data_IF_570680415926
#
_entry.id   IF_570680415926
#
_cell.length_a   1.000
_cell.length_b   1.000
_cell.length_c   1.000
_cell.angle_alpha   90.00
_cell.angle_beta   90.00
_cell.angle_gamma   90.00
#
_symmetry.space_group_name_H-M   'P 1'
#
loop_
_entity.id
_entity.type
_entity.pdbx_description
1 polymer ?
#
# COMPACT_ATOMS: atom_id res chain seq x y z
N UNK A 1 -9.73 -1.20 42.48
CA UNK A 1 -8.19 -0.61 41.92
C UNK A 1 -8.09 -0.75 39.96
N UNK A 2 -8.41 0.69 39.59
CA UNK A 2 -8.27 0.75 37.97
C UNK A 2 -6.87 0.50 37.93
N UNK A 3 -6.77 -0.70 36.69
CA UNK A 3 -5.17 -0.37 36.47
C UNK A 3 -5.61 0.72 34.91
N UNK A 4 -4.90 1.85 35.31
CA UNK A 4 -4.76 2.71 34.09
C UNK A 4 -3.75 2.36 33.17
N UNK A 5 -3.78 1.98 32.09
CA UNK A 5 -3.06 2.08 31.23
C UNK A 5 -2.48 3.14 30.83
N UNK A 6 -1.04 3.29 31.38
CA UNK A 6 -0.15 4.19 30.76
C UNK A 6 -0.18 3.69 29.34
N UNK A 7 -1.39 4.32 28.35
CA UNK A 7 -0.71 4.18 26.98
C UNK A 7 0.02 5.61 26.67
N UNK A 8 0.98 5.77 26.81
CA UNK A 8 1.39 7.42 25.93
C UNK A 8 0.92 7.76 25.11
N UNK A 9 -0.46 8.54 25.80
CA UNK A 9 -0.41 9.33 24.31
C UNK A 9 0.57 10.10 23.06
N UNK A 10 0.39 9.30 21.81
CA UNK A 10 1.52 9.49 21.22
C UNK A 10 1.90 10.86 21.26
N UNK A 11 2.55 11.77 21.17
CA UNK A 11 2.82 12.91 20.97
C UNK A 11 3.43 13.05 19.52
N UNK A 12 3.06 13.33 18.70
CA UNK A 12 3.47 14.22 17.93
C UNK A 12 4.04 15.10 17.68
N UNK A 13 4.88 15.65 16.88
CA UNK A 13 5.80 16.39 16.99
C UNK A 13 4.67 18.59 16.88
N UNK A 14 4.30 19.32 16.73
CA UNK A 14 2.97 20.39 16.49
C UNK A 14 3.20 20.13 15.20
N UNK A 15 4.66 20.49 14.03
CA UNK A 15 4.93 20.57 13.48
C UNK A 15 4.98 19.02 12.16
N UNK A 16 4.52 18.03 12.65
CA UNK A 16 4.16 16.78 12.04
C UNK A 16 2.99 16.38 10.91
N UNK A 17 2.32 17.48 11.18
CA UNK A 17 0.78 17.52 10.10
C UNK A 17 0.97 18.59 9.51
N UNK A 18 2.05 19.74 9.43
CA UNK A 18 2.22 20.87 8.43
C UNK A 18 2.29 20.64 7.04
N UNK A 19 1.62 20.76 6.67
CA UNK A 19 2.40 20.64 4.68
C UNK A 19 3.12 21.76 4.21
N UNK A 20 3.34 21.90 2.81
CA UNK A 20 3.80 22.99 2.04
C UNK A 20 2.77 23.80 1.75
N UNK A 21 1.63 23.58 1.35
CA UNK A 21 0.87 24.41 0.99
C UNK A 21 -0.61 23.94 2.10
N UNK A 22 -0.58 25.15 3.05
CA UNK A 22 -1.14 25.35 4.14
C UNK A 22 -2.68 25.84 3.99
N UNK A 23 -3.01 26.32 2.33
CA UNK A 23 -3.90 27.10 2.19
C UNK A 23 -4.97 26.43 1.70
N UNK A 24 -6.42 27.30 1.64
CA UNK A 24 -7.53 26.33 1.62
C UNK A 24 -7.42 25.53 0.72
N UNK A 25 -7.95 24.21 1.38
CA UNK A 25 -8.13 23.00 0.86
C UNK A 25 -9.53 23.02 -0.61
N UNK A 26 -10.82 23.69 -0.20
CA UNK A 26 -11.33 23.90 -1.43
C UNK A 26 -10.95 24.80 -2.66
N UNK A 27 -9.72 25.47 -2.53
CA UNK A 27 -9.20 26.14 -3.76
C UNK A 27 -8.41 25.02 -4.19
N UNK A 28 -8.06 24.49 -3.75
CA UNK A 28 -6.83 23.28 -4.05
C UNK A 28 -7.79 22.09 -4.58
N UNK A 29 -8.82 21.63 -4.59
CA UNK A 29 -9.44 20.95 -4.80
C UNK A 29 -10.99 21.28 -5.65
N UNK A 30 -10.54 22.19 -6.02
CA UNK A 30 -11.99 22.86 -6.99
C UNK A 30 -11.79 22.15 -8.44
N UNK A 31 -10.55 21.70 -8.53
CA UNK A 31 -10.05 21.63 -10.33
C UNK A 31 -10.39 19.96 -10.46
N UNK A 32 -11.03 19.70 -11.08
CA UNK A 32 -11.91 18.32 -11.72
C UNK A 32 -10.78 17.44 -11.54
N UNK A 33 -10.07 16.02 -10.98
CA UNK A 33 -9.63 15.14 -11.52
C UNK A 33 -9.99 14.10 -11.64
N UNK A 34 -10.60 13.70 -12.59
CA UNK A 34 -11.32 12.06 -13.39
C UNK A 34 -10.11 11.78 -13.77
N UNK A 35 -9.16 11.56 -13.20
CA UNK A 35 -7.98 10.39 -13.41
C UNK A 35 -8.36 9.56 -12.70
N UNK A 36 -7.70 8.24 -12.94
CA UNK A 36 -6.93 7.31 -12.23
C UNK A 36 -5.79 8.01 -11.13
N UNK A 37 -5.95 7.76 -9.71
CA UNK A 37 -4.78 7.50 -8.64
C UNK A 37 -3.69 6.53 -9.40
N UNK A 38 -4.07 5.64 -9.08
CA UNK A 38 -3.56 4.36 -9.29
C UNK A 38 -3.07 3.51 -10.50
N UNK A 39 -2.40 3.18 -10.86
CA UNK A 39 -2.41 2.18 -12.38
C UNK A 39 -3.33 0.96 -11.86
N UNK A 40 -3.72 0.44 -13.11
CA UNK A 40 -5.33 -0.61 -13.49
C UNK A 40 -4.73 -1.74 -12.34
N UNK A 41 -3.49 -1.93 -12.62
CA UNK A 41 -3.33 -3.72 -11.46
C UNK A 41 -3.07 -2.89 -9.73
N UNK A 42 -2.55 -1.67 -9.18
CA UNK A 42 -2.98 -1.48 -8.43
C UNK A 42 -4.37 -0.81 -7.77
N UNK A 43 -5.58 -0.75 -8.81
CA UNK A 43 -6.58 -0.85 -8.70
C UNK A 43 -7.30 -1.71 -8.31
N UNK A 44 -7.04 -3.19 -9.08
CA UNK A 44 -8.09 -4.12 -9.04
C UNK A 44 -6.86 -5.06 -7.89
N UNK A 45 -6.06 -4.66 -6.97
CA UNK A 45 -5.70 -4.91 -5.47
C UNK A 45 -6.42 -4.06 -4.95
N UNK A 46 -6.98 -2.87 -5.07
CA UNK A 46 -7.74 -1.81 -3.81
C UNK A 46 -9.20 -2.41 -3.98
N UNK A 47 -9.68 -2.83 -5.28
CA UNK A 47 -10.98 -3.55 -5.38
C UNK A 47 -11.27 -4.70 -4.65
N UNK A 48 -9.70 -5.74 -4.95
CA UNK A 48 -9.64 -7.34 -4.13
C UNK A 48 -9.79 -6.86 -2.57
N UNK A 49 -9.15 -6.28 -1.89
CA UNK A 49 -8.76 -6.15 -0.50
C UNK A 49 -10.31 -5.40 -0.06
N UNK A 50 -11.10 -4.61 -0.57
CA UNK A 50 -12.16 -4.11 0.02
C UNK A 50 -13.20 -5.22 -0.20
N UNK A 51 -13.28 -5.80 -1.19
CA UNK A 51 -14.39 -7.30 -1.34
C UNK A 51 -14.00 -7.80 -0.47
N UNK A 52 -13.36 -8.31 -0.06
CA UNK A 52 -12.66 -9.49 1.00
C UNK A 52 -12.89 -9.01 2.57
N UNK A 53 -12.70 -7.72 2.54
CA UNK A 53 -12.64 -7.69 3.54
C UNK A 53 -14.25 -7.06 4.17
N UNK A 54 -14.81 -6.44 3.10
CA UNK A 54 -16.12 -6.10 3.34
C UNK A 54 -17.12 -7.53 3.49
N UNK A 55 -17.32 -7.58 4.53
CA UNK A 55 -18.12 -9.18 4.96
C UNK A 55 -19.61 -8.76 5.46
N UNK A 56 -19.97 -8.20 5.60
CA UNK A 56 -21.20 -7.46 5.48
C UNK A 56 -22.65 -8.02 4.11
N UNK A 57 -23.33 -8.50 4.37
CA UNK A 57 -24.81 -8.65 3.98
C UNK A 57 -24.92 -6.81 3.56
N UNK A 58 -25.66 -6.22 2.51
CA UNK A 58 -25.97 -4.93 2.10
C UNK A 58 -25.74 -3.85 2.89
N UNK A 59 -24.23 -3.71 2.93
CA UNK A 59 -23.15 -2.78 4.10
C UNK A 59 -23.68 -1.35 3.79
N UNK A 60 -24.34 -0.65 4.84
CA UNK A 60 -24.27 0.77 4.84
C UNK A 60 -22.29 1.28 4.73
N UNK A 61 -22.10 2.07 3.96
CA UNK A 61 -20.97 2.06 3.35
C UNK A 61 -20.71 3.51 3.37
N UNK A 62 -19.77 4.46 3.91
CA UNK A 62 -18.87 5.85 3.84
C UNK A 62 -17.30 5.43 3.53
N UNK A 63 -17.77 6.42 2.04
CA UNK A 63 -16.06 6.29 1.45
C UNK A 63 -15.90 7.57 1.97
N UNK A 64 -14.47 7.95 2.54
CA UNK A 64 -14.05 8.99 3.45
C UNK A 64 -13.24 9.67 2.78
N UNK A 65 -12.86 10.87 2.45
CA UNK A 65 -12.24 11.59 1.36
C UNK A 65 -13.08 11.32 0.40
N UNK A 66 -14.06 10.69 -0.25
CA UNK A 66 -14.26 10.23 -1.55
C UNK A 66 -14.10 11.08 -3.54
N UNK A 67 -13.92 10.66 -4.01
CA UNK A 67 -13.29 11.21 -5.38
C UNK A 67 -14.50 10.47 -6.37
N UNK A 68 -14.22 10.63 -7.72
CA UNK A 68 -14.70 9.82 -8.82
C UNK A 68 -15.02 8.52 -8.47
N UNK A 69 -14.41 7.59 -7.96
CA UNK A 69 -14.42 6.12 -8.13
C UNK A 69 -13.96 5.80 -6.25
N UNK A 70 -15.23 4.85 -6.24
CA UNK A 70 -14.97 4.28 -4.77
C UNK A 70 -14.28 2.96 -4.39
N UNK A 71 -13.78 2.47 -6.27
CA UNK A 71 -13.37 0.88 -5.79
C UNK A 71 -13.97 0.03 -5.54
N UNK A 72 -15.38 0.34 -5.46
CA UNK A 72 -16.72 -0.95 -5.01
C UNK A 72 -17.16 -1.64 -5.74
N UNK A 73 -16.38 -1.97 -6.94
CA UNK A 73 -17.50 -3.02 -8.01
C UNK A 73 -17.23 -4.60 -7.72
N UNK A 74 -16.18 -4.93 -6.86
CA UNK A 74 -16.10 -5.80 -6.78
C UNK A 74 -17.22 -6.59 -5.55
N UNK A 75 -17.73 -5.44 -4.93
CA UNK A 75 -17.99 -5.62 -3.44
C UNK A 75 -19.73 -5.94 -3.82
N UNK A 76 -20.00 -7.63 -3.35
CA UNK A 76 -21.62 -7.70 -3.87
C UNK A 76 -22.39 -7.51 -2.78
N UNK A 77 -23.38 -6.93 -3.96
CA UNK A 77 -24.76 -6.00 -3.26
C UNK A 77 -24.32 -5.15 -1.80
N UNK A 78 -23.64 -3.79 -2.35
CA UNK A 78 -23.09 -2.70 -1.62
C UNK A 78 -24.58 -2.02 -1.09
N UNK A 79 -25.18 -1.89 0.33
CA UNK A 79 -26.30 -1.28 0.64
C UNK A 79 -26.40 -0.10 0.13
N UNK A 80 -26.42 0.88 0.71
CA UNK A 80 -26.31 2.10 0.61
C UNK A 80 -24.78 2.84 0.89
N UNK A 81 -24.02 3.44 -0.24
CA UNK A 81 -22.87 3.71 -0.28
C UNK A 81 -23.01 5.73 -0.12
N UNK A 82 -22.32 6.40 0.84
CA UNK A 82 -22.34 7.88 1.12
C UNK A 82 -20.37 8.23 0.85
N UNK A 83 -20.55 8.80 0.04
CA UNK A 83 -19.63 9.95 -0.27
C UNK A 83 -19.05 11.05 0.53
N UNK A 84 -18.05 11.13 0.89
CA UNK A 84 -17.96 12.50 1.88
C UNK A 84 -16.14 12.62 1.19
N UNK A 85 -16.46 14.08 0.48
CA UNK A 85 -15.39 14.53 -0.10
C UNK A 85 -15.35 16.21 -0.70
N UNK A 86 -14.44 16.54 -1.56
CA UNK A 86 -14.34 17.92 -1.17
C UNK A 86 -14.54 18.48 -2.61
N UNK A 87 -14.28 17.96 -3.95
CA UNK A 87 -14.95 18.18 -4.76
C UNK A 87 -16.29 17.32 -5.44
N UNK A 88 -17.37 18.35 -5.41
CA UNK A 88 -19.04 17.91 -6.38
C UNK A 88 -18.84 17.20 -7.15
N UNK A 89 -17.99 17.84 -8.11
CA UNK A 89 -18.36 17.17 -9.58
C UNK A 89 -17.89 16.08 -9.61
N UNK A 90 -16.52 15.62 -8.94
CA UNK A 90 -16.07 14.64 -9.25
C UNK A 90 -17.06 13.63 -8.53
N UNK A 91 -17.55 13.63 -6.95
CA UNK A 91 -18.43 13.29 -6.56
C UNK A 91 -20.08 12.48 -7.24
N UNK A 92 -20.34 13.90 -7.92
CA UNK A 92 -21.70 13.20 -8.75
C UNK A 92 -21.62 12.36 -9.76
N UNK A 93 -19.88 12.50 -10.39
CA UNK A 93 -19.67 11.20 -11.38
C UNK A 93 -19.16 9.98 -11.12
N UNK A 94 -19.26 9.74 -9.82
CA UNK A 94 -19.07 8.52 -8.96
C UNK A 94 -20.25 7.57 -8.73
N UNK A 95 -20.04 6.57 -9.55
CA UNK A 95 -21.16 5.77 -9.88
C UNK A 95 -21.52 4.56 -8.81
N UNK A 96 -20.59 4.69 -7.80
CA UNK A 96 -20.85 3.85 -6.57
C UNK A 96 -21.94 4.27 -4.99
N UNK A 97 -22.01 5.94 -5.62
CA UNK A 97 -22.21 6.83 -4.80
C UNK A 97 -23.92 6.75 -4.83
N UNK A 98 -24.88 6.26 -3.82
CA UNK A 98 -25.92 6.98 -3.79
C UNK A 98 -25.99 8.30 -3.12
N UNK A 99 -25.50 8.85 -2.08
CA UNK A 99 -25.98 10.25 -1.62
C UNK A 99 -24.18 10.52 -1.98
N UNK A 100 -24.26 11.62 -1.59
CA UNK A 100 -22.90 12.50 -1.24
C UNK A 100 -23.14 13.77 -0.43
N UNK A 101 -22.03 14.44 0.06
CA UNK A 101 -21.54 15.53 0.96
C UNK A 101 -20.42 16.35 0.92
N UNK A 102 -20.11 17.65 0.23
CA UNK A 102 -18.95 18.49 0.39
C UNK A 102 -18.94 18.64 1.70
N UNK A 103 -17.78 18.20 2.12
CA UNK A 103 -17.04 18.28 3.56
C UNK A 103 -15.72 18.88 3.42
N UNK A 104 -14.81 19.27 3.96
CA UNK A 104 -13.50 19.36 4.15
C UNK A 104 -13.04 19.11 5.80
N UNK A 105 -12.94 17.72 5.97
CA UNK A 105 -11.79 17.28 7.54
C UNK A 105 -10.60 17.88 8.18
N UNK A 106 -10.09 18.61 7.49
CA UNK A 106 -9.10 19.60 7.55
C UNK A 106 -10.06 20.83 8.26
N UNK A 107 -11.00 21.20 7.89
CA UNK A 107 -11.19 22.21 8.79
C UNK A 107 -12.51 21.97 9.64
N UNK A 108 -13.08 21.06 9.69
CA UNK A 108 -14.53 20.16 10.40
C UNK A 108 -13.95 18.79 10.56
N UNK A 109 -13.37 18.30 11.85
CA UNK A 109 -12.70 17.04 11.54
C UNK A 109 -14.51 15.92 12.28
N UNK A 110 -15.33 16.70 12.95
CA UNK A 110 -16.54 16.29 12.92
C UNK A 110 -17.46 15.69 11.95
N UNK A 111 -17.49 14.47 11.97
CA UNK A 111 -18.25 13.66 10.38
C UNK A 111 -20.20 13.95 10.83
N UNK A 112 -20.52 14.72 9.88
CA UNK A 112 -22.19 14.86 9.63
C UNK A 112 -22.97 14.14 9.72
N UNK A 113 -22.39 12.92 10.67
CA UNK A 113 -23.87 11.60 10.78
C UNK A 113 -23.57 11.53 12.34
N UNK A 114 -25.11 10.56 11.92
CA UNK A 114 -25.22 9.92 13.87
C UNK A 114 -24.76 9.15 14.51
N UNK A 115 -23.64 8.44 14.99
CA UNK A 115 -24.09 7.40 15.93
C UNK A 115 -24.06 6.02 15.63
N UNK A 116 -22.84 5.35 14.64
CA UNK A 116 -23.57 3.83 14.37
C UNK A 116 -24.63 3.78 13.30
N UNK A 117 -24.02 4.33 12.35
CA UNK A 117 -24.93 5.03 11.49
C UNK A 117 -23.78 4.13 10.09
N UNK A 118 -23.02 3.50 9.84
CA UNK A 118 -22.48 2.79 8.98
C UNK A 118 -21.85 1.78 9.73
N UNK A 119 -21.31 0.23 8.37
CA UNK A 119 -21.00 -1.02 8.87
C UNK A 119 -19.43 -1.03 8.12
N UNK A 120 -19.26 0.17 7.52
CA UNK A 120 -18.33 -0.04 6.89
C UNK A 120 -17.50 1.63 6.67
N UNK A 121 -16.16 1.80 6.74
CA UNK A 121 -15.42 3.08 6.13
C UNK A 121 -15.16 2.71 5.48
N UNK A 122 -14.40 3.18 3.76
CA UNK A 122 -13.63 3.21 3.36
C UNK A 122 -12.86 4.43 3.46
N UNK A 123 -11.47 4.69 3.31
CA UNK A 123 -10.10 5.71 2.79
C UNK A 123 -9.41 5.40 2.24
N UNK A 124 -9.76 5.77 0.44
CA UNK A 124 -8.56 5.40 -0.22
C UNK A 124 -7.48 6.05 -0.65
N UNK A 125 -6.35 6.47 -0.83
CA UNK A 125 -5.63 7.16 -1.25
C UNK A 125 -5.45 8.53 -0.44
N UNK A 126 -5.88 8.79 0.74
CA UNK A 126 -6.26 10.14 1.16
C UNK A 126 -5.93 10.52 2.21
N UNK A 127 -5.74 9.52 3.37
CA UNK A 127 -5.24 9.46 4.63
C UNK A 127 -4.45 10.41 5.30
N UNK A 128 -3.31 10.69 3.93
CA UNK A 128 -2.00 11.42 4.64
C UNK A 128 -2.11 12.94 4.11
N UNK A 129 -3.15 13.52 3.35
CA UNK A 129 -3.66 14.96 3.67
C UNK A 129 -4.36 15.39 4.83
N UNK A 130 -4.73 14.38 5.94
CA UNK A 130 -5.13 14.75 7.53
C UNK A 130 -4.21 15.53 8.10
N UNK A 131 -4.86 16.53 8.55
CA UNK A 131 -4.11 17.23 9.26
C UNK A 131 -4.61 17.12 10.81
N UNK A 132 -5.50 16.09 11.19
CA UNK A 132 -5.86 15.88 12.52
C UNK A 132 -6.39 14.67 12.51
N UNK A 133 -5.56 13.55 12.04
CA UNK A 133 -6.07 12.27 11.83
C UNK A 133 -6.47 11.74 12.82
N UNK A 134 -5.97 12.05 14.31
CA UNK A 134 -6.34 11.04 15.21
C UNK A 134 -8.48 11.47 15.47
N UNK A 135 -8.57 12.82 15.68
CA UNK A 135 -9.59 13.51 15.71
C UNK A 135 -10.91 12.96 14.58
N UNK A 136 -10.19 12.95 13.28
CA UNK A 136 -11.10 11.98 12.47
C UNK A 136 -11.14 10.60 13.11
N UNK A 137 -10.07 9.53 13.08
CA UNK A 137 -10.05 8.15 13.58
C UNK A 137 -11.06 8.07 14.75
N UNK A 138 -11.03 8.93 15.85
CA UNK A 138 -12.26 8.94 16.66
C UNK A 138 -13.57 8.98 16.34
N UNK A 139 -14.06 10.39 15.28
CA UNK A 139 -15.17 10.55 14.73
C UNK A 139 -15.96 9.28 13.92
N UNK A 140 -14.78 8.45 13.05
CA UNK A 140 -14.90 7.65 12.03
C UNK A 140 -15.28 6.14 13.03
N UNK A 141 -14.84 6.29 14.38
CA UNK A 141 -14.96 5.16 15.71
C UNK A 141 -16.49 5.50 16.05
N UNK A 142 -16.86 7.11 15.71
CA UNK A 142 -18.39 6.95 16.72
C UNK A 142 -19.16 7.10 15.54
N UNK A 143 -19.41 7.32 14.33
CA UNK A 143 -20.16 7.08 13.12
C UNK A 143 -20.17 5.28 12.75
N UNK A 144 -19.56 4.35 13.19
CA UNK A 144 -19.27 3.11 12.71
C UNK A 144 -20.49 2.29 13.84
N UNK A 145 -20.87 1.04 13.37
CA UNK A 145 -21.83 0.50 14.48
C UNK A 145 -20.61 -0.38 14.97
N UNK A 146 -20.68 -1.38 16.12
CA UNK A 146 -19.82 -1.70 17.06
C UNK A 146 -19.26 -2.77 15.87
N UNK A 147 -18.16 -2.92 16.14
CA UNK A 147 -17.85 -4.26 14.79
C UNK A 147 -17.66 -3.98 13.79
N UNK A 148 -17.86 -2.63 13.02
CA UNK A 148 -17.71 -1.91 12.29
C UNK A 148 -15.98 -2.35 11.75
N UNK A 149 -15.55 -1.81 10.46
CA UNK A 149 -14.88 -1.89 9.48
C UNK A 149 -14.16 -0.38 9.37
N UNK A 150 -13.01 0.07 9.85
CA UNK A 150 -12.38 1.14 9.43
C UNK A 150 -11.22 0.80 8.50
N UNK A 151 -11.27 0.93 6.81
CA UNK A 151 -10.54 0.19 6.10
C UNK A 151 -9.61 1.83 5.62
N UNK A 152 -8.12 1.80 5.53
CA UNK A 152 -7.58 2.81 5.18
C UNK A 152 -6.24 2.13 4.16
N UNK A 153 -6.55 2.39 2.80
CA UNK A 153 -5.86 2.08 1.74
C UNK A 153 -5.39 3.12 1.17
N UNK A 154 -3.82 2.91 1.16
CA UNK A 154 -2.81 4.09 0.47
C UNK A 154 -1.72 3.59 -0.88
N UNK A 155 -1.03 4.10 -1.17
CA UNK A 155 0.20 4.36 -2.05
C UNK A 155 1.62 5.12 -1.99
N UNK A 156 2.53 5.36 -3.05
CA UNK A 156 3.27 5.99 -3.20
C UNK A 156 3.35 7.05 -3.42
N UNK A 157 1.72 7.06 -4.19
CA UNK A 157 1.13 8.14 -5.06
C UNK A 157 0.96 9.51 -3.64
N UNK A 158 0.83 10.84 -3.85
CA UNK A 158 0.50 11.49 -3.38
C UNK A 158 0.50 13.37 -3.66
N UNK A 159 -0.20 14.73 -3.46
CA UNK A 159 0.12 15.54 -3.90
C UNK A 159 1.55 16.16 -2.83
N UNK A 160 2.54 16.22 -3.22
CA UNK A 160 3.67 16.95 -2.58
C UNK A 160 3.22 18.62 -1.83
N UNK A 161 2.41 19.05 -2.36
CA UNK A 161 1.89 20.52 -1.83
C UNK A 161 1.08 20.34 -0.50
N UNK A 162 -0.03 18.95 -0.65
CA UNK A 162 -0.99 18.99 0.03
C UNK A 162 -0.98 17.78 0.87
N UNK A 163 0.70 17.11 1.13
CA UNK A 163 0.95 16.01 1.58
C UNK A 163 1.29 16.26 3.53
N UNK A 164 1.04 16.01 4.32
CA UNK A 164 1.94 16.30 5.41
C UNK A 164 3.00 15.75 5.83
N UNK A 165 3.59 16.56 6.44
CA UNK A 165 4.91 16.72 6.82
C UNK A 165 5.67 15.38 7.14
N UNK A 166 5.13 14.52 8.14
CA UNK A 166 5.30 13.39 8.61
C UNK A 166 5.03 12.53 7.49
N UNK A 167 4.41 12.44 6.70
CA UNK A 167 4.02 11.29 5.83
C UNK A 167 4.91 11.53 4.74
N UNK A 168 5.79 12.34 4.20
CA UNK A 168 6.53 13.21 2.90
C UNK A 168 7.79 12.59 3.74
N UNK A 169 7.95 12.75 4.86
CA UNK A 169 9.26 12.30 5.46
C UNK A 169 9.46 11.00 5.65
N UNK A 170 8.72 10.12 5.94
CA UNK A 170 8.61 9.12 6.37
C UNK A 170 8.68 8.24 4.86
N UNK A 171 9.52 6.79 5.34
CA UNK A 171 9.58 5.52 4.07
C UNK A 171 8.65 4.66 4.39
N UNK A 172 8.36 4.32 3.30
CA UNK A 172 6.91 2.92 2.89
C UNK A 172 6.41 2.21 4.29
N UNK A 173 7.63 1.62 4.54
CA UNK A 173 7.53 1.02 5.95
C UNK A 173 7.00 1.85 7.28
N UNK A 174 7.21 3.24 7.69
CA UNK A 174 6.88 4.06 8.07
C UNK A 174 5.45 4.76 8.16
N UNK A 175 5.14 4.49 6.75
CA UNK A 175 3.73 4.97 6.88
C UNK A 175 2.79 4.26 7.07
N UNK A 176 2.95 2.95 6.65
CA UNK A 176 1.93 1.79 7.47
C UNK A 176 1.96 1.60 9.11
N UNK A 177 3.09 2.05 9.64
CA UNK A 177 3.42 2.48 11.11
C UNK A 177 2.52 3.20 11.58
N UNK A 178 2.40 4.47 10.88
CA UNK A 178 2.09 5.73 11.29
C UNK A 178 0.44 5.61 10.82
N UNK A 179 -0.47 5.07 10.49
CA UNK A 179 -1.28 4.61 10.04
C UNK A 179 -1.70 3.33 11.29
N UNK A 180 -0.87 2.67 11.28
CA UNK A 180 -1.34 1.73 12.34
C UNK A 180 -1.51 2.31 13.94
N UNK A 181 -0.47 3.32 14.47
CA UNK A 181 -0.49 4.05 15.66
C UNK A 181 -1.96 5.27 15.32
N UNK A 182 -2.20 5.63 14.45
CA UNK A 182 -3.42 6.11 14.33
C UNK A 182 -4.50 5.43 14.68
N UNK A 183 -5.10 4.49 14.37
CA UNK A 183 -5.53 3.58 15.05
C UNK A 183 -5.13 2.55 16.82
N UNK A 184 -4.06 2.60 16.77
CA UNK A 184 -4.42 2.19 18.22
C UNK A 184 -3.71 3.24 19.54
N UNK A 185 -4.12 4.95 18.72
CA UNK A 185 -4.36 5.80 19.50
C UNK A 185 -6.00 6.24 19.63
N UNK A 186 -6.73 5.40 18.72
CA UNK A 186 -7.95 5.40 19.23
C UNK A 186 -8.69 4.00 19.86
N UNK A 187 -8.88 3.90 21.34
CA UNK A 187 -9.18 2.72 22.48
C UNK A 187 -10.46 1.98 21.52
N UNK A 188 -11.00 2.58 21.07
CA UNK A 188 -12.39 2.49 20.52
C UNK A 188 -12.05 1.38 19.21
N UNK A 189 -10.99 1.05 18.95
CA UNK A 189 -10.71 0.33 17.62
C UNK A 189 -9.79 -1.22 17.97
N UNK A 190 -10.02 -2.25 17.87
CA UNK A 190 -9.81 -3.52 18.08
C UNK A 190 -8.34 -3.23 17.73
N UNK A 191 -6.91 -4.02 17.80
CA UNK A 191 -5.72 -3.78 17.25
C UNK A 191 -5.65 -4.27 15.54
N UNK A 192 -5.12 -3.40 15.25
CA UNK A 192 -4.95 -3.04 13.63
C UNK A 192 -4.61 -4.43 12.42
N UNK A 193 -5.24 -4.75 11.90
CA UNK A 193 -4.71 -5.66 10.77
C UNK A 193 -4.00 -4.61 9.22
N UNK A 194 -2.66 -5.60 8.92
CA UNK A 194 -2.28 -4.57 7.39
C UNK A 194 -1.77 -5.79 6.52
N UNK A 195 -1.76 -5.44 5.29
CA UNK A 195 -1.26 -5.77 3.96
C UNK A 195 -0.09 -4.81 3.15
N UNK A 196 0.51 -5.53 2.99
CA UNK A 196 1.35 -4.75 2.20
C UNK A 196 1.61 -5.35 0.09
N UNK A 197 0.83 -5.23 -0.97
CA UNK A 197 1.19 -5.62 -2.00
C UNK A 197 2.02 -4.81 -3.14
N UNK A 198 2.93 -5.29 -3.31
CA UNK A 198 3.90 -4.23 -3.97
C UNK A 198 4.84 -5.75 -5.15
N UNK A 199 5.22 -4.51 -6.35
CA UNK A 199 6.21 -5.56 -7.26
C UNK A 199 5.40 -6.32 -8.31
N UNK A 200 3.90 -5.81 -8.33
CA UNK A 200 3.89 -6.67 -9.31
C UNK A 200 3.56 -5.90 -11.11
N UNK A 201 3.86 -6.83 -11.84
CA UNK A 201 4.25 -6.02 -13.55
C UNK A 201 3.32 -4.68 -13.64
N UNK A 202 3.80 -3.65 -13.93
CA UNK A 202 3.01 -2.29 -14.38
C UNK A 202 2.29 -2.66 -16.04
N UNK A 203 0.85 -2.81 -15.97
CA UNK A 203 0.14 -2.97 -17.33
C UNK A 203 1.05 -2.20 -18.51
N UNK A 204 1.28 -2.58 -19.45
CA UNK A 204 1.53 -2.08 -20.67
C UNK A 204 0.86 -1.31 -21.24
N UNK A 205 -0.13 -0.88 -20.90
CA UNK A 205 -1.17 0.39 -21.38
C UNK A 205 -0.77 1.57 -20.49
N UNK A 206 -0.53 1.45 -18.86
CA UNK A 206 0.18 2.45 -18.72
C UNK A 206 1.30 3.23 -19.11
N UNK A 207 1.00 4.76 -18.69
CA UNK A 207 2.03 5.69 -19.84
C UNK A 207 3.23 5.76 -18.68
N UNK A 208 3.69 5.48 -17.40
CA UNK A 208 4.71 4.65 -17.04
C UNK A 208 5.44 3.35 -17.29
N UNK A 209 4.90 2.76 -18.57
CA UNK A 209 5.31 1.12 -18.40
C UNK A 209 6.55 1.33 -18.78
N UNK A 210 7.17 1.96 -19.97
CA UNK A 210 8.48 2.29 -20.51
C UNK A 210 9.66 3.10 -19.53
N UNK A 211 9.07 3.27 -18.43
CA UNK A 211 10.00 2.93 -16.99
C UNK A 211 10.76 1.84 -16.67
N UNK A 212 9.67 0.73 -16.87
CA UNK A 212 10.26 -0.30 -16.30
C UNK A 212 10.12 -0.91 -14.58
N UNK A 213 9.24 0.31 -14.01
CA UNK A 213 9.39 -0.06 -12.85
C UNK A 213 7.51 -1.23 -12.56
N UNK A 214 7.79 -1.33 -11.52
CA UNK A 214 6.23 -1.92 -10.80
C UNK A 214 5.34 -1.22 -11.02
N UNK A 215 4.24 -2.12 -11.18
CA UNK A 215 2.76 -1.09 -10.64
C UNK A 215 3.09 -0.65 -9.36
N UNK A 216 1.76 0.42 -8.98
CA UNK A 216 1.84 1.23 -7.80
C UNK A 216 1.78 -0.04 -6.84
N UNK A 217 2.67 0.29 -5.41
CA UNK A 217 2.28 -0.30 -4.26
C UNK A 217 0.98 -0.22 -3.64
N UNK A 218 0.47 -1.25 -3.16
CA UNK A 218 -0.95 -0.82 -2.38
C UNK A 218 -0.88 -1.04 -0.83
N UNK A 219 -0.88 -0.54 0.31
CA UNK A 219 -0.98 -0.84 1.69
C UNK A 219 -2.25 -0.56 2.02
N UNK A 220 -2.56 -2.10 3.13
CA UNK A 220 -3.79 -1.33 3.54
C UNK A 220 -3.94 -1.43 4.87
N UNK A 221 -4.30 -1.06 5.83
CA UNK A 221 -4.34 -1.08 7.59
C UNK A 221 -5.67 -0.85 7.68
N UNK A 222 -6.34 -1.46 8.20
CA UNK A 222 -7.76 -2.00 8.81
C UNK A 222 -7.97 -1.89 10.27
N UNK A 223 -9.23 -1.64 10.99
CA UNK A 223 -9.02 -2.19 12.28
C UNK A 223 -10.85 -2.25 12.48
N UNK A 224 -11.41 -3.45 13.20
CA UNK A 224 -13.27 -2.75 13.25
C UNK A 224 -13.31 -2.39 14.90
N UNK A 225 -14.44 -1.48 14.81
CA UNK A 225 -14.44 -1.15 16.38
C UNK A 225 -14.78 -1.73 17.10
N UNK A 226 -14.61 -1.50 18.35
CA UNK A 226 -14.70 -2.24 19.40
C UNK A 226 -16.31 -2.90 19.79
N UNK A 227 -16.57 -4.09 20.42
CA UNK A 227 -18.26 -4.55 21.02
C UNK A 227 -18.98 -5.35 19.54
N UNK A 228 -17.90 -5.55 18.10
CA UNK A 228 -18.94 -6.50 17.67
C UNK A 228 -19.16 -7.97 18.33
N UNK A 229 -20.25 -8.77 17.71
CA UNK A 229 -20.44 -10.00 17.78
C UNK A 229 -19.18 -11.00 17.92
N UNK A 230 -19.25 -11.67 18.18
CA UNK A 230 -18.33 -13.27 18.64
C UNK A 230 -18.95 -13.91 17.24
N UNK A 231 -19.89 -14.14 16.85
CA UNK A 231 -20.76 -14.76 15.66
C UNK A 231 -20.49 -14.22 14.57
N UNK A 232 -19.77 -12.97 14.40
CA UNK A 232 -19.20 -12.34 12.96
C UNK A 232 -18.50 -13.40 12.01
N UNK A 233 -18.46 -13.27 10.81
CA UNK A 233 -17.64 -13.90 9.41
C UNK A 233 -16.34 -12.97 10.00
N UNK A 234 -15.42 -13.57 9.91
CA UNK A 234 -13.54 -13.21 10.51
C UNK A 234 -13.38 -12.56 8.96
N UNK A 235 -12.93 -11.13 8.94
CA UNK A 235 -12.42 -10.24 8.07
C UNK A 235 -11.25 -11.10 7.39
N UNK A 236 -10.84 -11.28 6.13
CA UNK A 236 -9.60 -12.03 5.95
C UNK A 236 -8.88 -11.24 4.99
N UNK A 237 -7.75 -11.02 4.33
CA UNK A 237 -6.99 -10.28 3.34
C UNK A 237 -7.40 -11.05 2.32
N UNK A 238 -7.47 -10.66 1.09
CA UNK A 238 -7.57 -11.75 0.27
C UNK A 238 -6.08 -12.07 -0.20
N UNK A 239 -6.24 -13.22 -0.44
CA UNK A 239 -5.34 -14.68 -1.29
C UNK A 239 -5.10 -14.19 -2.57
N UNK A 240 -4.26 -13.18 -3.10
CA UNK A 240 -4.22 -12.87 -4.05
C UNK A 240 -3.03 -13.90 -4.78
N UNK A 241 -3.47 -14.52 -6.02
CA UNK A 241 -2.63 -15.33 -6.54
C UNK A 241 -1.54 -14.91 -7.29
N UNK A 242 -0.74 -15.53 -7.23
CA UNK A 242 0.79 -14.98 -7.50
C UNK A 242 0.69 -14.80 -9.31
N UNK A 243 0.98 -14.12 -9.85
CA UNK A 243 1.25 -13.10 -11.12
C UNK A 243 2.31 -13.94 -11.83
N UNK A 244 3.10 -14.03 -11.24
CA UNK A 244 4.17 -15.88 -11.67
C UNK A 244 3.81 -16.79 -11.00
N UNK A 245 3.51 -17.73 -11.78
CA UNK A 245 3.91 -19.26 -11.68
C UNK A 245 4.93 -20.04 -12.47
N UNK A 246 6.29 -20.47 -11.37
CA UNK A 246 7.52 -21.45 -12.66
C UNK A 246 6.92 -22.47 -12.07
N UNK A 247 7.53 -23.28 -13.15
CA UNK A 247 7.46 -24.42 -13.14
C UNK A 247 8.66 -24.86 -12.11
N UNK A 248 8.44 -25.49 -10.85
CA UNK A 248 9.35 -26.15 -9.89
C UNK A 248 10.52 -26.77 -10.95
N UNK A 249 10.63 -27.83 -11.73
CA UNK A 249 11.59 -28.91 -12.50
C UNK A 249 12.06 -27.98 -13.85
N UNK A 250 11.33 -27.50 -14.09
CA UNK A 250 12.26 -26.05 -14.98
C UNK A 250 12.95 -25.30 -14.80
N UNK A 251 12.62 -24.94 -13.01
CA UNK A 251 13.13 -23.68 -12.99
C UNK A 251 14.46 -23.92 -12.37
N UNK A 252 14.74 -24.96 -11.92
CA UNK A 252 15.58 -26.20 -11.44
C UNK A 252 16.76 -26.56 -11.91
N UNK A 253 16.08 -27.00 -13.30
CA UNK A 253 16.96 -27.08 -14.58
C UNK A 253 17.70 -26.10 -15.08
N UNK A 254 16.74 -25.14 -14.98
CA UNK A 254 17.81 -23.86 -15.80
C UNK A 254 18.39 -23.26 -15.02
N UNK A 255 18.44 -23.03 -13.45
CA UNK A 255 19.60 -23.04 -12.35
C UNK A 255 20.91 -23.65 -12.43
N UNK A 256 20.66 -25.05 -13.06
CA UNK A 256 21.84 -25.59 -13.11
C UNK A 256 22.56 -25.18 -14.32
N UNK A 257 21.80 -24.84 -15.00
CA UNK A 257 22.51 -24.13 -16.35
C UNK A 257 23.09 -22.91 -16.71
N UNK A 258 22.79 -21.99 -15.38
CA UNK A 258 22.85 -20.53 -15.33
C UNK A 258 24.76 -19.94 -15.74
N UNK A 259 25.47 -21.59 -15.02
CA UNK A 259 27.13 -21.52 -15.52
C UNK A 259 27.26 -21.11 -16.36
N UNK A 260 26.62 -21.97 -17.53
CA UNK A 260 26.87 -22.08 -19.08
C UNK A 260 26.02 -21.11 -19.77
N UNK A 261 25.09 -21.00 -19.72
CA UNK A 261 24.14 -19.88 -20.29
C UNK A 261 24.29 -18.45 -20.41
N UNK A 262 24.92 -17.82 -18.56
CA UNK A 262 24.67 -16.57 -18.39
C UNK A 262 23.56 -16.17 -17.99
N UNK A 263 22.22 -16.58 -18.05
CA UNK A 263 21.18 -16.66 -18.56
C UNK A 263 20.13 -16.68 -16.88
N UNK A 264 19.42 -15.79 -16.81
CA UNK A 264 18.64 -15.73 -15.49
C UNK A 264 17.75 -16.59 -15.50
N UNK A 265 17.74 -17.61 -14.77
CA UNK A 265 16.53 -18.59 -14.54
C UNK A 265 15.25 -18.50 -14.56
N UNK A 266 14.44 -17.54 -14.38
CA UNK A 266 13.57 -16.69 -14.12
C UNK A 266 12.92 -15.78 -15.36
N UNK A 267 13.56 -15.14 -15.88
CA UNK A 267 13.18 -14.34 -16.72
C UNK A 267 14.31 -14.56 -18.24
N UNK A 268 15.02 -15.35 -18.33
CA UNK A 268 15.82 -15.53 -19.49
C UNK A 268 17.06 -14.16 -20.18
N UNK A 269 16.88 -13.44 -19.47
CA UNK A 269 17.74 -11.92 -19.44
C UNK A 269 19.33 -12.14 -19.00
N UNK A 270 20.68 -12.12 -19.92
CA UNK A 270 21.62 -11.98 -19.56
C UNK A 270 21.97 -11.78 -18.57
N UNK A 271 23.12 -12.18 -17.38
CA UNK A 271 22.92 -11.52 -16.64
C UNK A 271 24.48 -10.32 -16.61
N UNK A 272 24.39 -9.47 -15.41
CA UNK A 272 25.35 -8.68 -15.69
C UNK A 272 26.75 -8.65 -14.94
N UNK A 273 27.75 -8.71 -15.29
CA UNK A 273 29.22 -9.20 -14.14
C UNK A 273 28.84 -7.69 -13.59
N UNK A 274 29.13 -8.31 -11.76
CA UNK A 274 29.00 -6.91 -10.96
C UNK A 274 29.92 -7.00 -10.10
N UNK A 275 30.43 -6.15 -10.40
CA UNK A 275 32.08 -5.80 -8.95
C UNK A 275 31.61 -5.77 -7.80
N UNK A 276 31.71 -6.57 -7.43
CA UNK A 276 32.20 -6.94 -5.27
C UNK A 276 32.26 -5.66 -4.32
N UNK A 277 31.70 -4.50 -3.84
CA UNK A 277 32.13 -3.37 -3.22
C UNK A 277 33.14 -4.15 -2.74
N UNK A 278 34.19 -4.05 -1.83
CA UNK A 278 35.37 -4.05 -1.57
C UNK A 278 35.15 -3.56 -0.28
N UNK A 279 34.41 -3.98 1.02
CA UNK A 279 34.14 -2.86 2.22
C UNK A 279 34.61 -3.74 3.49
N UNK A 280 35.61 -3.28 4.76
CA UNK A 280 35.95 -4.24 5.75
C UNK A 280 34.90 -5.40 6.30
N UNK A 281 33.43 -5.37 5.94
CA UNK A 281 32.10 -6.10 6.29
C UNK A 281 31.90 -7.15 4.83
N UNK A 282 32.47 -6.88 3.65
CA UNK A 282 32.53 -7.88 2.80
C UNK A 282 33.12 -9.21 2.65
N UNK A 283 31.95 -10.22 3.15
CA UNK A 283 32.37 -11.51 3.48
C UNK A 283 32.17 -12.45 2.05
N UNK A 284 32.20 -11.69 0.70
CA UNK A 284 32.26 -12.94 -0.20
C UNK A 284 34.16 -12.67 -0.92
N UNK A 285 34.15 -14.33 -1.30
CA UNK A 285 35.46 -14.66 -1.94
C UNK A 285 35.40 -14.49 -3.10
N UNK A 286 34.35 -13.49 -3.68
CA UNK A 286 34.58 -13.40 -5.09
C UNK A 286 34.54 -11.75 -5.48
N UNK A 287 35.74 -11.64 -6.88
CA UNK A 287 35.56 -9.56 -6.83
C UNK A 287 34.70 -9.65 -7.59
N UNK A 288 34.28 -10.31 -8.23
CA UNK A 288 32.87 -10.13 -9.14
C UNK A 288 31.53 -11.45 -8.93
N UNK A 289 30.74 -10.96 -9.12
CA UNK A 289 29.14 -12.00 -9.60
C UNK A 289 28.31 -11.59 -10.66
N UNK A 290 27.59 -12.54 -11.22
CA UNK A 290 26.82 -12.49 -12.31
C UNK A 290 25.24 -11.83 -11.55
N UNK A 291 24.58 -10.59 -11.85
CA UNK A 291 23.44 -10.30 -10.99
C UNK A 291 22.72 -9.83 -12.21
N UNK A 292 21.04 -10.59 -12.19
CA UNK A 292 19.54 -10.20 -13.34
C UNK A 292 19.86 -8.46 -13.16
N UNK A 293 20.00 -7.90 -13.55
CA UNK A 293 19.52 -6.31 -13.87
C UNK A 293 17.97 -5.99 -14.87
N UNK A 294 17.63 -7.22 -15.23
CA UNK A 294 16.03 -6.73 -15.57
C UNK A 294 15.18 -6.57 -14.26
N UNK A 295 14.54 -5.28 -14.25
CA UNK A 295 13.40 -4.63 -13.76
C UNK A 295 12.58 -5.25 -13.86
N UNK A 296 11.81 -6.01 -15.16
CA UNK A 296 11.28 -6.72 -15.46
C UNK A 296 11.36 -8.46 -14.74
N UNK A 297 12.40 -8.67 -14.24
CA UNK A 297 12.29 -10.11 -13.76
C UNK A 297 11.12 -10.64 -12.39
N UNK A 298 10.30 -11.63 -12.85
CA UNK A 298 9.81 -12.59 -12.22
C UNK A 298 9.94 -12.53 -10.34
N UNK A 299 11.37 -12.42 -10.45
CA UNK A 299 12.14 -13.23 -9.39
C UNK A 299 12.00 -11.72 -8.40
N UNK A 300 12.60 -10.36 -9.32
CA UNK A 300 12.56 -9.17 -8.50
C UNK A 300 10.95 -8.79 -7.84
N UNK A 301 10.18 -8.86 -8.96
CA UNK A 301 8.96 -8.65 -8.60
C UNK A 301 8.46 -8.81 -7.82
N UNK A 302 8.45 -10.56 -7.88
CA UNK A 302 7.72 -10.88 -6.54
C UNK A 302 8.57 -10.96 -5.03
N UNK A 303 9.79 -10.34 -5.13
CA UNK A 303 10.30 -10.13 -3.93
C UNK A 303 9.93 -9.12 -3.19
N UNK A 304 9.66 -8.01 -3.76
CA UNK A 304 8.67 -7.14 -2.93
C UNK A 304 7.96 -7.81 -1.98
N UNK A 305 6.68 -8.59 -2.55
CA UNK A 305 5.70 -9.13 -1.62
C UNK A 305 5.99 -10.27 -0.89
N UNK A 306 7.19 -11.00 -0.92
CA UNK A 306 7.63 -12.11 -0.21
C UNK A 306 8.16 -10.92 1.08
N UNK A 307 9.57 -10.20 0.67
CA UNK A 307 9.93 -9.67 1.98
C UNK A 307 9.07 -8.90 2.50
N UNK A 308 7.94 -8.16 2.05
CA UNK A 308 7.06 -7.35 2.97
C UNK A 308 6.47 -8.41 3.88
N UNK A 309 6.03 -9.39 3.65
CA UNK A 309 5.58 -10.54 4.50
C UNK A 309 6.11 -11.11 5.56
N UNK A 310 7.56 -11.11 5.13
CA UNK A 310 8.81 -11.56 6.18
C UNK A 310 8.93 -10.36 7.41
N UNK A 311 8.22 -9.13 7.39
CA UNK A 311 8.56 -7.54 7.81
C UNK A 311 9.28 -7.22 7.46
N UNK A 312 10.34 -7.39 6.56
CA UNK A 312 11.26 -6.39 5.26
C UNK A 312 10.82 -5.41 4.42
N UNK A 313 9.61 -4.53 4.61
CA UNK A 313 8.64 -3.60 3.64
C UNK A 313 9.67 -3.06 3.10
N UNK A 314 9.16 -2.78 1.58
CA UNK A 314 10.75 -1.79 0.51
C UNK A 314 11.90 -2.69 0.70
N UNK A 315 11.98 -3.70 0.69
CA UNK A 315 13.30 -4.36 0.22
C UNK A 315 12.24 -5.12 -0.71
N UNK A 316 13.02 -5.93 -1.78
CA UNK A 316 13.51 -6.65 -2.64
C UNK A 316 14.59 -7.90 -2.92
N UNK A 317 14.48 -8.81 -4.18
CA UNK A 317 15.87 -9.38 -4.34
C UNK A 317 16.16 -9.47 -5.76
N UNK A 318 17.35 -9.38 -6.01
CA UNK A 318 18.10 -9.44 -7.31
C UNK A 318 18.51 -11.51 -7.60
N UNK A 319 18.25 -11.96 -8.15
CA UNK A 319 18.73 -13.06 -8.49
C UNK A 319 20.15 -12.82 -8.96
N UNK A 320 21.18 -13.55 -7.95
CA UNK A 320 22.88 -13.53 -8.89
C UNK A 320 23.25 -15.26 -8.85
N UNK A 321 24.50 -15.04 -9.07
CA UNK A 321 25.12 -15.76 -9.61
C UNK A 321 26.35 -16.23 -9.51
N UNK A 322 26.70 -17.01 -8.43
CA UNK A 322 28.02 -17.15 -7.90
C UNK A 322 29.14 -17.74 -8.79
N UNK A 323 30.21 -17.18 -9.00
CA UNK A 323 30.69 -18.26 -9.87
C UNK A 323 31.92 -18.78 -9.53
N UNK A 324 32.24 -18.81 -8.12
CA UNK A 324 33.08 -20.00 -7.67
C UNK A 324 32.13 -20.87 -6.72
N UNK A 325 31.34 -20.89 -6.43
CA UNK A 325 30.42 -22.19 -5.75
C UNK A 325 29.55 -22.44 -7.09
N UNK A 326 29.06 -22.42 -7.94
CA UNK A 326 28.37 -22.41 -8.73
C UNK A 326 26.26 -22.17 -8.34
N UNK A 327 26.55 -21.63 -7.61
CA UNK A 327 24.91 -21.45 -7.29
C UNK A 327 24.15 -20.11 -7.41
N UNK A 328 23.09 -20.27 -7.77
CA UNK A 328 21.98 -18.91 -7.86
C UNK A 328 21.66 -18.94 -6.20
N UNK A 329 21.83 -17.33 -5.85
CA UNK A 329 21.61 -17.26 -4.54
C UNK A 329 20.54 -15.46 -4.46
N UNK A 330 20.19 -14.83 -3.55
CA UNK A 330 19.06 -13.94 -3.53
C UNK A 330 20.37 -12.77 -3.00
N UNK A 331 20.21 -11.70 -3.72
CA UNK A 331 20.40 -9.83 -3.67
C UNK A 331 19.88 -9.44 -2.51
N UNK A 332 19.73 -9.01 -1.57
CA UNK A 332 18.67 -7.87 -1.43
C UNK A 332 19.06 -6.74 -1.91
N UNK A 333 17.87 -5.85 -2.25
CA UNK A 333 17.70 -4.42 -2.69
C UNK A 333 16.65 -3.80 -2.39
N UNK A 334 16.81 -2.10 -1.77
CA UNK A 334 16.46 -1.21 -1.73
C UNK A 334 15.34 -0.63 -2.48
N UNK A 335 15.65 -0.86 -4.02
CA UNK A 335 15.20 -0.34 -4.88
C UNK A 335 15.43 -1.14 -5.99
N UNK A 336 15.41 -1.19 -7.24
CA UNK A 336 15.31 -0.98 -8.77
C UNK A 336 16.42 -0.82 -9.59
N UNK A 337 17.01 0.42 -9.00
CA UNK A 337 17.95 1.34 -9.15
C UNK A 337 19.57 0.79 -8.33
N UNK A 338 19.03 0.24 -7.23
CA UNK A 338 20.02 -0.19 -6.35
C UNK A 338 20.99 -1.44 -7.21
N UNK A 339 22.56 -1.26 -6.90
CA UNK A 339 24.25 -1.94 -7.25
C UNK A 339 23.75 -1.46 -8.93
N UNK A 340 23.62 -0.73 -9.46
CA UNK A 340 24.03 -0.69 -10.93
C UNK A 340 25.35 0.42 -10.95
N UNK A 341 25.83 0.87 -10.41
CA UNK A 341 27.04 2.00 -10.38
C UNK A 341 28.10 0.70 -10.09
N UNK A 342 28.00 -0.79 -9.47
CA UNK A 342 29.11 -1.55 -9.78
C UNK A 342 29.03 -2.66 -11.10
N UNK A 343 28.09 -2.28 -11.68
CA UNK A 343 28.12 -2.95 -13.24
C UNK A 343 29.52 -2.66 -14.17
N UNK A 344 30.02 -4.08 -14.36
CA UNK A 344 31.39 -3.71 -15.47
C UNK A 344 30.74 -4.02 -16.62
N UNK A 345 31.10 -2.75 -17.36
CA UNK A 345 30.96 -2.84 -18.67
C UNK A 345 31.58 -4.06 -19.78
N UNK A 346 31.43 -4.47 -20.35
CA UNK A 346 32.07 -5.77 -21.26
C UNK A 346 32.77 -5.14 -22.25
#
# INVERSE_FOLDING_TARGET
MSRASNIDRLEFSERAFQRIDDGDDATFYAVDRMVPHLDEAASGVVSAIISSLVVEEDPEILDLMASWDSHLDEVPNPGRVVGLGMNENELESNRALDQYLVHDLNRIAVLPFDDGSFDVVINTVSVDYLTSPIDVFGEVARVLRPGGLFLVLFSNRYFPEKVVRIWREASPAERQMLVERFFAACDQFEPAGSLVVQGRPRPATDRYAHTGLPSDPVYAVWAEKVGGRADRPRRRPPELEPWFVSNPEELERKKGEVGRTMACPYCDSRLSKWAVPQTPFTEWDQDYLFVCFNDRCPFLLRGWDEMARQGNAGFSYRMMFNPGNQRCMCLPVPSVKALRDSIVEE
#
